data_IF_008441877786
#
_entry.id   IF_008441877786
#
_cell.length_a   1.000
_cell.length_b   1.000
_cell.length_c   1.000
_cell.angle_alpha   90.00
_cell.angle_beta   90.00
_cell.angle_gamma   90.00
#
_symmetry.space_group_name_H-M   'P 1'
#
loop_
_entity.id
_entity.type
_entity.pdbx_description
1 polymer ?
#
# COMPACT_ATOMS: atom_id res chain seq x y z
N UNK A 1 -13.98 -3.40 4.92
CA UNK A 1 -13.88 -2.88 3.66
C UNK A 1 -12.18 -3.73 3.01
N UNK A 2 -12.63 -3.83 1.48
CA UNK A 2 -10.92 -4.68 1.34
C UNK A 2 -10.50 -3.77 0.13
N UNK A 3 -9.37 -3.52 0.72
CA UNK A 3 -8.66 -2.16 -0.05
C UNK A 3 -7.99 -3.52 -1.01
N UNK A 4 -7.51 -3.04 -2.31
CA UNK A 4 -6.88 -3.42 -2.99
C UNK A 4 -5.87 -2.39 -3.88
N UNK A 5 -4.60 -2.44 -4.12
CA UNK A 5 -3.85 -1.65 -4.34
C UNK A 5 -3.88 -2.06 -5.97
N UNK A 6 -3.41 -1.72 -6.98
CA UNK A 6 -2.44 -1.75 -8.12
C UNK A 6 -1.10 -0.72 -7.74
N UNK A 7 0.33 -1.61 -7.95
CA UNK A 7 1.34 -1.09 -7.69
C UNK A 7 1.74 -1.52 -9.25
N UNK A 8 2.51 0.25 -9.71
CA UNK A 8 3.26 -0.10 -11.33
C UNK A 8 4.55 0.55 -10.90
N UNK A 9 5.45 -0.20 -10.91
CA UNK A 9 6.91 0.52 -10.93
C UNK A 9 8.10 0.20 -12.06
N UNK A 10 8.44 1.05 -12.08
CA UNK A 10 10.05 0.55 -13.48
C UNK A 10 11.18 -0.73 -12.66
N UNK A 11 11.43 -0.32 -11.55
CA UNK A 11 12.77 -1.21 -10.64
C UNK A 11 11.69 -2.36 -9.50
N UNK A 12 11.01 -3.09 -10.24
CA UNK A 12 10.48 -4.01 -9.56
C UNK A 12 10.98 -4.99 -8.35
N UNK A 13 12.40 -5.39 -8.58
CA UNK A 13 12.92 -6.19 -7.11
C UNK A 13 13.83 -4.85 -6.16
N UNK A 14 14.06 -4.23 -6.54
CA UNK A 14 14.07 -3.08 -5.38
C UNK A 14 12.82 -2.47 -5.16
N UNK A 15 12.11 -1.79 -5.70
CA UNK A 15 10.68 -1.27 -4.91
C UNK A 15 9.79 -2.46 -4.42
N UNK A 16 9.53 -3.59 -4.97
CA UNK A 16 9.43 -4.99 -4.06
C UNK A 16 10.11 -4.84 -2.70
N UNK A 17 10.79 -4.79 -2.71
CA UNK A 17 11.77 -5.26 -1.25
C UNK A 17 11.51 -3.62 -0.32
N UNK A 18 11.48 -2.58 -0.90
CA UNK A 18 11.20 -1.54 -0.13
C UNK A 18 10.03 -1.53 0.54
N UNK A 19 8.59 -2.07 -0.09
CA UNK A 19 7.54 -1.94 -0.04
C UNK A 19 7.14 -3.22 1.03
N UNK A 20 8.03 -4.60 0.92
CA UNK A 20 7.74 -5.53 1.95
C UNK A 20 8.21 -4.78 3.20
N UNK A 21 9.69 -4.32 3.15
CA UNK A 21 9.94 -3.63 4.55
C UNK A 21 8.79 -2.55 5.05
N UNK A 22 8.58 -1.94 4.20
CA UNK A 22 7.21 -0.74 4.50
C UNK A 22 5.74 -1.57 5.04
N UNK A 23 5.72 -2.44 4.77
CA UNK A 23 4.72 -3.41 5.12
C UNK A 23 5.06 -4.08 6.30
N UNK A 24 6.41 -4.75 6.32
CA UNK A 24 6.38 -5.18 7.53
C UNK A 24 6.47 -4.21 8.91
N UNK A 25 6.98 -2.93 8.71
CA UNK A 25 6.85 -2.00 10.11
C UNK A 25 5.61 -1.75 10.28
N UNK A 26 4.56 -1.21 9.37
CA UNK A 26 3.42 -1.26 9.53
C UNK A 26 2.57 -2.64 10.28
N UNK A 27 2.60 -3.93 9.88
CA UNK A 27 2.55 -5.00 10.77
C UNK A 27 3.02 -4.93 11.97
N UNK A 28 3.90 -4.22 12.15
CA UNK A 28 4.76 -4.60 13.71
C UNK A 28 4.32 -3.28 14.56
N UNK A 29 3.48 -2.39 14.01
CA UNK A 29 2.59 -0.92 14.52
C UNK A 29 1.36 -1.40 14.98
N UNK A 30 0.75 -2.29 14.12
CA UNK A 30 -0.51 -2.39 14.68
C UNK A 30 -1.13 -3.55 14.85
N UNK A 31 0.10 -4.60 15.26
CA UNK A 31 -0.01 -6.02 15.51
C UNK A 31 -0.89 -6.83 14.67
N UNK A 32 -0.62 -6.70 13.52
CA UNK A 32 -1.78 -6.97 12.11
C UNK A 32 -0.67 -8.32 11.25
N UNK A 33 0.32 -8.89 11.43
CA UNK A 33 1.25 -9.69 10.46
C UNK A 33 0.53 -10.24 9.62
N UNK A 34 0.88 -11.10 8.16
CA UNK A 34 0.58 -11.45 7.46
C UNK A 34 -0.43 -11.36 7.47
N UNK A 35 -0.44 -9.49 7.17
CA UNK A 35 -1.48 -9.03 6.90
C UNK A 35 -2.17 -8.47 5.55
N UNK A 36 -1.11 -8.96 4.64
CA UNK A 36 -1.65 -8.59 2.98
C UNK A 36 -0.88 -9.89 2.15
N UNK A 37 -1.56 -9.83 1.04
CA UNK A 37 -1.42 -10.45 -0.10
C UNK A 37 -0.64 -9.89 -1.17
N UNK A 38 0.29 -10.30 -1.94
CA UNK A 38 0.66 -9.75 -3.69
C UNK A 38 0.38 -10.75 -4.88
N UNK A 39 0.38 -9.70 -5.59
CA UNK A 39 -0.47 -11.03 -6.88
C UNK A 39 1.18 -11.25 -7.72
N UNK A 40 0.62 -11.76 -8.80
CA UNK A 40 1.68 -12.30 -9.38
C UNK A 40 2.36 -10.91 -10.42
N UNK A 41 3.22 -10.52 -10.92
CA UNK A 41 3.59 -8.92 -11.76
C UNK A 41 2.96 -9.64 -13.37
N UNK A 42 2.84 -8.49 -13.91
CA UNK A 42 2.73 -8.61 -15.10
C UNK A 42 3.50 -7.18 -15.57
N UNK A 43 4.48 -7.67 -17.16
CA UNK A 43 5.52 -6.37 -17.02
C UNK A 43 4.48 -6.38 -18.71
N UNK A 44 4.85 -4.82 -18.95
CA UNK A 44 3.68 -4.04 -20.08
C UNK A 44 4.69 -2.40 -19.90
N UNK A 45 5.33 -2.71 -21.36
CA UNK A 45 5.63 -1.40 -21.96
C UNK A 45 7.16 -0.32 -20.55
N UNK A 46 7.57 -1.51 -20.46
CA UNK A 46 8.50 -1.11 -19.39
C UNK A 46 8.12 -0.77 -17.91
N UNK A 47 7.27 -1.76 -17.30
CA UNK A 47 6.81 -1.26 -16.18
C UNK A 47 6.27 -2.51 -15.73
N UNK A 48 5.99 -2.84 -15.06
CA UNK A 48 5.47 -4.20 -13.79
C UNK A 48 4.85 -3.76 -13.03
N UNK A 49 3.61 -4.07 -12.92
CA UNK A 49 2.01 -4.41 -12.48
C UNK A 49 2.10 -5.38 -11.45
N UNK A 50 1.52 -5.06 -9.79
CA UNK A 50 1.46 -6.27 -8.99
C UNK A 50 0.05 -5.54 -8.26
N UNK A 51 -0.88 -6.52 -7.94
CA UNK A 51 -1.52 -6.17 -6.67
C UNK A 51 -1.41 -6.34 -5.66
N UNK A 52 -1.50 -5.50 -4.78
CA UNK A 52 -1.39 -5.74 -3.00
C UNK A 52 -3.05 -5.67 -2.56
N UNK A 53 -2.92 -6.75 -1.82
CA UNK A 53 -4.25 -6.95 -0.87
C UNK A 53 -4.62 -6.67 0.15
N UNK A 54 -4.76 -6.11 0.92
CA UNK A 54 -4.96 -5.87 2.38
C UNK A 54 -6.06 -6.83 3.34
N UNK A 55 -5.59 -7.51 4.08
CA UNK A 55 -5.95 -8.34 4.89
C UNK A 55 -7.22 -7.32 6.30
N UNK A 56 -8.40 -7.75 6.73
CA UNK A 56 -9.00 -6.74 7.04
C UNK A 56 -8.11 -6.08 8.66
N UNK A 57 -7.65 -7.16 9.12
CA UNK A 57 -6.81 -7.20 10.72
C UNK A 57 -5.59 -5.44 10.39
N UNK A 58 -4.83 -5.91 9.62
CA UNK A 58 -3.64 -4.85 8.77
C UNK A 58 -4.22 -3.69 8.18
N UNK A 59 -5.41 -3.59 7.75
CA UNK A 59 -5.97 -2.56 7.14
C UNK A 59 -6.52 -1.58 8.07
N UNK A 60 -7.47 -2.45 9.18
CA UNK A 60 -8.23 -1.45 10.16
C UNK A 60 -7.27 -1.10 11.25
N UNK A 61 -6.13 -1.67 11.25
CA UNK A 61 -5.33 -1.24 12.35
C UNK A 61 -4.24 -0.46 11.69
N UNK A 62 -3.88 0.04 10.50
CA UNK A 62 -3.68 1.16 10.13
C UNK A 62 -4.80 2.58 10.00
N UNK A 63 -5.88 1.89 9.52
CA UNK A 63 -7.04 3.16 10.17
C UNK A 63 -7.00 3.64 11.12
N UNK A 64 -7.07 3.19 12.30
CA UNK A 64 -7.15 3.12 13.65
C UNK A 64 -6.01 3.63 13.60
N UNK A 65 -4.75 2.97 13.79
CA UNK A 65 -3.60 3.93 14.29
C UNK A 65 -3.02 5.40 13.45
N UNK A 66 -3.15 5.13 12.76
CA UNK A 66 -3.28 6.72 11.61
C UNK A 66 -4.28 7.39 10.89
N UNK A 67 -5.56 7.27 12.10
CA UNK A 67 -6.52 8.29 12.01
C UNK A 67 -6.55 9.51 11.26
N UNK A 68 -5.49 9.90 12.58
CA UNK A 68 -5.39 11.80 12.74
C UNK A 68 -4.34 12.12 11.58
N UNK A 69 -3.86 11.25 10.70
CA UNK A 69 -3.20 11.44 9.40
C UNK A 69 -3.39 11.41 8.35
N UNK A 70 -4.80 10.29 8.19
CA UNK A 70 -5.30 9.99 7.28
C UNK A 70 -6.73 10.65 7.15
N UNK A 71 -7.45 11.14 7.88
CA UNK A 71 -8.21 12.05 7.67
C UNK A 71 -7.65 13.56 7.20
N UNK A 72 -6.86 13.88 7.45
CA UNK A 72 -6.19 15.27 6.42
C UNK A 72 -6.11 14.56 5.07
N UNK A 73 -5.82 13.59 4.39
CA UNK A 73 -6.04 13.49 2.89
C UNK A 73 -7.49 13.93 2.50
N UNK A 74 -7.16 15.48 0.95
CA UNK A 74 -7.77 15.96 0.71
C UNK A 74 -8.68 14.69 -0.08
N UNK A 75 -10.09 13.68 0.10
CA UNK A 75 -9.92 12.55 -0.79
C UNK A 75 -11.90 12.29 -0.53
N UNK A 76 -13.10 12.39 -1.18
CA UNK A 76 -14.09 12.00 -1.02
C UNK A 76 -14.71 10.20 0.03
N UNK A 77 -13.62 9.61 -0.76
CA UNK A 77 -13.44 8.64 -0.06
C UNK A 77 -13.10 8.06 1.14
N UNK A 78 -13.35 7.08 1.95
CA UNK A 78 -12.40 6.66 2.90
C UNK A 78 -11.37 5.81 1.76
N UNK A 79 -11.62 4.79 0.92
CA UNK A 79 -10.68 3.95 0.31
C UNK A 79 -9.56 5.29 -0.29
N UNK A 80 -9.68 6.54 -0.67
CA UNK A 80 -9.21 7.42 -1.67
C UNK A 80 -8.03 8.16 -0.86
N UNK A 81 -8.38 7.85 0.76
CA UNK A 81 -7.95 8.80 1.51
C UNK A 81 -6.58 7.89 2.06
N UNK A 82 -7.02 6.34 2.31
CA UNK A 82 -5.89 5.16 2.86
C UNK A 82 -4.88 5.10 1.37
N UNK A 83 -5.41 4.94 0.53
CA UNK A 83 -4.70 5.06 -1.33
C UNK A 83 -3.73 5.98 -1.00
N UNK A 84 -4.19 7.15 -0.78
CA UNK A 84 -2.89 8.11 -0.72
C UNK A 84 -1.95 8.37 0.46
N UNK A 85 -2.39 8.15 1.86
CA UNK A 85 -1.61 7.62 2.76
C UNK A 85 -0.43 6.60 2.51
N UNK A 86 -1.05 5.38 1.91
CA UNK A 86 -0.20 4.31 1.49
C UNK A 86 0.97 4.74 0.37
N UNK A 87 0.22 5.59 -0.86
CA UNK A 87 1.66 6.23 -1.66
C UNK A 87 2.30 7.08 -1.26
N UNK A 88 2.30 8.05 -0.12
CA UNK A 88 3.34 8.58 0.73
C UNK A 88 4.00 8.17 1.86
N UNK A 89 3.36 7.31 1.87
CA UNK A 89 3.79 6.23 3.20
C UNK A 89 5.49 5.88 2.31
N UNK A 90 5.05 4.79 1.31
CA UNK A 90 5.94 4.35 0.26
C UNK A 90 6.55 5.31 -0.13
N UNK A 91 6.59 6.53 -0.18
CA UNK A 91 7.10 7.36 -0.84
C UNK A 91 8.13 8.15 0.16
N UNK A 92 7.86 8.35 1.75
CA UNK A 92 8.71 8.63 2.50
C UNK A 92 9.70 7.56 3.09
N UNK A 93 9.80 6.16 2.25
CA UNK A 93 10.53 5.52 2.20
C UNK A 93 11.45 4.87 1.08
N UNK A 94 11.54 5.55 0.75
CA UNK A 94 12.17 5.85 -0.86
C UNK A 94 11.62 4.94 -1.86
N UNK A 95 10.48 5.00 -2.03
CA UNK A 95 9.65 3.50 -2.56
C UNK A 95 8.75 4.37 -3.67
N UNK A 96 9.38 5.60 -4.65
CA UNK A 96 8.65 6.18 -5.99
C UNK A 96 7.91 5.04 -6.84
N UNK A 97 6.49 4.38 -6.23
CA UNK A 97 5.77 4.06 -6.86
C UNK A 97 4.44 4.73 -7.37
N UNK A 98 3.76 4.32 -8.72
CA UNK A 98 2.47 4.71 -8.67
C UNK A 98 1.35 3.72 -8.03
N UNK A 99 0.41 4.03 -8.00
CA UNK A 99 -0.43 3.50 -7.45
C UNK A 99 -1.78 3.92 -7.22
N UNK A 100 -2.44 3.01 -8.00
CA UNK A 100 -4.23 2.99 -8.18
C UNK A 100 -5.13 2.11 -7.66
N UNK A 101 -6.00 2.41 -6.55
CA UNK A 101 -7.06 1.30 -6.14
C UNK A 101 -7.55 0.97 -7.57
N UNK A 102 -7.78 -0.37 -7.15
CA UNK A 102 -7.86 -1.92 -7.80
C UNK A 102 -9.33 -1.98 -7.32
N UNK A 103 -10.45 -2.34 -8.04
CA UNK A 103 -11.71 -2.90 -8.25
C UNK A 103 -11.25 -4.39 -7.63
#
# INVERSE_FOLDING_TARGET
>A
MKIVLEIGTKNYDNDLLSIKKALSHLESLVNGYNGYTLSEPSSKFGWTFFKLAFKPDLQNGIEKKFADMIVKYQANYPAEKFAKFMTDYFASRNCEVKIKISD
#
